data_IF_237039236663
#
_entry.id   IF_237039236663
#
_cell.length_a   1.000
_cell.length_b   1.000
_cell.length_c   1.000
_cell.angle_alpha   90.00
_cell.angle_beta   90.00
_cell.angle_gamma   90.00
#
_symmetry.space_group_name_H-M   'P 1'
#
loop_
_entity.id
_entity.type
_entity.pdbx_description
1 polymer ?
#
# COMPACT_ATOMS: atom_id res chain seq x y z
N UNK A 1 -24.69 -7.73 -20.44
CA UNK A 1 -24.90 -8.56 -19.29
C UNK A 1 -23.18 -8.19 -19.09
N UNK A 2 -23.21 -7.36 -18.00
CA UNK A 2 -21.61 -7.48 -16.97
C UNK A 2 -21.53 -8.07 -16.29
N UNK A 3 -20.42 -9.10 -16.80
CA UNK A 3 -20.26 -10.09 -15.88
C UNK A 3 -19.81 -9.45 -14.47
N UNK A 4 -20.12 -9.72 -13.29
CA UNK A 4 -19.94 -9.36 -11.89
C UNK A 4 -18.60 -9.85 -11.54
N UNK A 5 -17.33 -8.71 -11.53
CA UNK A 5 -15.96 -9.22 -11.16
C UNK A 5 -15.95 -9.93 -9.88
N UNK A 6 -15.69 -11.07 -9.63
CA UNK A 6 -15.94 -12.05 -8.40
C UNK A 6 -15.35 -11.08 -7.67
N UNK A 7 -15.67 -10.95 -6.33
CA UNK A 7 -15.05 -10.56 -5.11
C UNK A 7 -13.38 -11.28 -5.26
N UNK A 8 -12.27 -10.60 -4.98
CA UNK A 8 -10.87 -11.00 -5.15
C UNK A 8 -10.92 -11.45 -3.58
N UNK A 9 -10.77 -12.87 -3.36
CA UNK A 9 -10.05 -13.25 -1.61
C UNK A 9 -9.14 -12.96 -1.48
N UNK A 10 -8.90 -12.63 -0.47
CA UNK A 10 -7.19 -12.22 0.19
C UNK A 10 -6.24 -13.88 0.36
N UNK A 11 -5.30 -13.45 0.71
CA UNK A 11 -4.23 -14.34 0.89
C UNK A 11 -4.15 -14.40 2.33
N UNK A 12 -4.38 -15.19 3.40
CA UNK A 12 -4.12 -15.03 4.84
C UNK A 12 -2.96 -15.23 5.43
N UNK A 13 -2.01 -14.62 5.90
CA UNK A 13 -0.67 -14.41 6.47
C UNK A 13 -1.07 -14.44 8.07
N UNK A 14 -0.33 -16.17 8.35
CA UNK A 14 -0.24 -16.13 9.66
C UNK A 14 0.93 -15.95 10.60
N UNK A 15 1.03 -15.61 11.66
CA UNK A 15 1.91 -15.53 12.46
C UNK A 15 2.59 -16.97 12.94
N UNK A 16 3.91 -17.22 13.79
CA UNK A 16 4.09 -18.41 14.32
C UNK A 16 2.97 -19.60 15.09
N UNK A 17 2.04 -18.58 16.07
CA UNK A 17 1.30 -19.49 16.23
C UNK A 17 -0.28 -19.55 16.07
N UNK A 18 0.07 -19.71 14.45
CA UNK A 18 -1.06 -19.94 13.48
C UNK A 18 -2.07 -19.49 13.30
N UNK A 19 -2.25 -18.28 13.91
CA UNK A 19 -3.55 -16.86 14.07
C UNK A 19 -2.81 -15.98 12.85
N UNK A 20 -3.95 -15.49 12.42
CA UNK A 20 -4.37 -14.30 11.15
C UNK A 20 -3.65 -13.52 11.80
N UNK A 21 -2.53 -12.41 11.07
CA UNK A 21 -2.09 -11.61 10.87
C UNK A 21 -2.19 -10.99 10.04
N UNK A 22 -2.41 -10.72 8.95
CA UNK A 22 -2.90 -9.89 7.73
C UNK A 22 -3.71 -10.79 6.94
N UNK A 23 -4.52 -10.29 6.10
CA UNK A 23 -5.09 -9.85 4.80
C UNK A 23 -4.50 -9.39 3.52
N UNK A 24 -3.92 -10.02 2.41
CA UNK A 24 -3.25 -9.62 1.39
C UNK A 24 -4.00 -9.95 -0.13
N UNK A 25 -4.21 -8.79 -0.53
CA UNK A 25 -5.04 -9.07 -1.52
C UNK A 25 -3.70 -8.58 -2.90
N UNK A 26 -3.15 -9.52 -3.87
CA UNK A 26 -2.13 -9.70 -4.72
C UNK A 26 -2.78 -8.26 -6.02
N UNK A 27 -2.05 -7.42 -5.75
CA UNK A 27 -2.18 -6.22 -7.20
C UNK A 27 -1.52 -6.62 -8.59
N UNK A 28 -1.43 -6.27 -9.29
CA UNK A 28 -0.75 -6.62 -11.03
C UNK A 28 0.79 -5.47 -10.58
N UNK A 29 1.52 -5.93 -10.29
CA UNK A 29 2.99 -5.73 -10.56
C UNK A 29 3.11 -5.21 -11.98
N UNK A 30 1.79 -5.05 -13.39
CA UNK A 30 2.63 -4.26 -14.25
C UNK A 30 2.77 -2.60 -14.70
N UNK A 31 3.79 -2.41 -15.18
CA UNK A 31 4.41 -0.96 -14.64
C UNK A 31 2.99 0.38 -14.79
N UNK A 32 2.25 -0.27 -15.64
CA UNK A 32 1.16 0.64 -16.44
C UNK A 32 -0.21 0.82 -14.87
N UNK A 33 -0.29 -0.74 -14.90
CA UNK A 33 -1.45 -0.76 -13.70
C UNK A 33 -0.69 -0.25 -12.34
N UNK A 34 0.31 -0.03 -11.77
CA UNK A 34 1.12 0.41 -10.87
C UNK A 34 1.31 1.78 -10.80
N UNK A 35 1.63 2.63 -12.08
CA UNK A 35 1.68 3.83 -12.36
C UNK A 35 0.12 4.51 -11.69
N UNK A 36 -0.88 4.03 -12.46
CA UNK A 36 -2.14 3.97 -12.68
C UNK A 36 -2.55 4.47 -10.80
N UNK A 37 -2.38 3.06 -10.20
CA UNK A 37 -2.94 2.92 -9.10
C UNK A 37 -1.87 4.38 -7.76
N UNK A 38 -0.69 3.90 -8.36
CA UNK A 38 -0.12 5.01 -7.60
C UNK A 38 -0.80 6.49 -8.13
N UNK A 39 -0.85 7.15 -8.82
CA UNK A 39 -0.69 7.97 -9.37
C UNK A 39 -2.46 8.46 -9.03
N UNK A 40 -3.24 7.61 -9.06
CA UNK A 40 -4.48 7.68 -8.16
C UNK A 40 -4.51 8.38 -7.03
N UNK A 41 -3.53 6.98 -6.11
CA UNK A 41 -3.79 7.56 -4.55
C UNK A 41 -2.90 8.70 -4.29
N UNK A 42 -1.88 9.25 -5.13
CA UNK A 42 -1.02 10.16 -4.43
C UNK A 42 -2.03 11.50 -4.68
N UNK A 43 -2.86 11.54 -5.93
CA UNK A 43 -3.42 12.50 -6.39
C UNK A 43 -4.86 12.74 -5.47
N UNK A 44 -5.92 11.75 -5.10
CA UNK A 44 -6.75 12.03 -4.79
C UNK A 44 -6.99 11.33 -2.92
N UNK A 45 -5.98 11.27 -2.41
CA UNK A 45 -5.40 11.04 -0.86
C UNK A 45 -4.16 11.28 -0.22
N UNK A 46 -3.58 12.02 -1.34
CA UNK A 46 -2.17 12.80 -0.78
C UNK A 46 -2.29 13.04 0.81
N UNK A 47 -3.27 13.84 1.26
CA UNK A 47 -3.53 14.56 2.88
C UNK A 47 -3.98 13.03 3.59
N UNK A 48 -3.96 11.80 3.53
CA UNK A 48 -4.56 10.71 4.40
C UNK A 48 -3.90 9.97 4.41
N UNK A 49 -2.55 10.10 3.69
CA UNK A 49 -1.96 8.84 3.63
C UNK A 49 -0.37 9.30 4.33
N UNK A 50 0.28 8.08 5.05
CA UNK A 50 1.73 8.06 5.77
C UNK A 50 2.49 7.32 4.70
N UNK A 51 3.84 7.42 4.18
CA UNK A 51 4.25 6.57 3.39
C UNK A 51 5.77 6.13 3.07
N UNK A 52 6.38 5.24 2.86
CA UNK A 52 7.74 5.15 2.89
C UNK A 52 8.05 3.39 3.10
N UNK A 53 9.57 3.54 2.79
CA UNK A 53 9.96 1.67 3.15
C UNK A 53 10.26 1.46 4.53
N UNK A 54 9.88 0.71 4.72
CA UNK A 54 9.81 -0.35 5.68
C UNK A 54 11.02 -1.61 5.45
N UNK A 55 12.08 -1.17 6.23
CA UNK A 55 13.76 -1.89 6.35
C UNK A 55 14.13 -2.32 7.17
N UNK A 56 14.84 -3.13 7.16
CA UNK A 56 15.46 -4.06 8.33
C UNK A 56 16.67 -3.12 9.01
N UNK A 57 16.04 -2.70 9.84
CA UNK A 57 16.79 -1.57 11.08
C UNK A 57 16.63 -0.17 10.74
N UNK A 58 15.45 0.26 10.03
CA UNK A 58 14.97 1.32 9.90
C UNK A 58 13.40 1.65 9.09
N UNK A 59 12.38 2.46 9.23
CA UNK A 59 11.43 2.52 8.96
C UNK A 59 11.43 4.17 8.24
N UNK A 60 11.07 4.66 7.26
CA UNK A 60 10.79 6.39 6.76
C UNK A 60 9.43 6.21 6.69
N UNK A 61 8.66 7.08 7.44
CA UNK A 61 7.42 7.77 7.07
C UNK A 61 6.78 8.99 6.96
N UNK A 62 6.70 9.50 5.91
CA UNK A 62 6.36 10.88 5.38
C UNK A 62 5.04 10.87 5.24
N UNK A 63 4.36 12.41 5.56
CA UNK A 63 3.16 12.67 5.04
C UNK A 63 3.58 13.79 3.67
N UNK A 64 2.31 14.29 2.89
CA UNK A 64 2.73 14.92 1.56
C UNK A 64 2.60 16.35 2.35
N UNK A 65 3.24 17.35 1.69
CA UNK A 65 3.42 18.36 2.20
C UNK A 65 2.12 19.51 1.53
N UNK A 66 1.48 18.54 0.93
CA UNK A 66 0.59 19.45 -0.06
C UNK A 66 -0.10 18.36 -1.54
N UNK A 67 -0.79 19.00 -2.27
CA UNK A 67 -1.14 18.01 -3.14
C UNK A 67 0.10 17.76 -4.38
N UNK A 68 0.45 16.82 -5.27
CA UNK A 68 1.51 16.55 -5.67
C UNK A 68 1.90 17.52 -6.91
N UNK A 69 2.41 18.35 -7.25
CA UNK A 69 3.07 18.79 -8.63
C UNK A 69 3.04 17.97 -10.06
N UNK A 70 3.95 16.73 -9.59
CA UNK A 70 4.45 15.85 -10.33
C UNK A 70 4.07 14.34 -10.82
N UNK A 71 3.80 14.12 -11.20
CA UNK A 71 3.03 12.70 -11.31
C UNK A 71 3.75 11.88 -12.34
N UNK A 72 5.17 11.80 -12.82
CA UNK A 72 5.96 11.64 -14.27
C UNK A 72 6.66 10.00 -14.16
N UNK A 73 6.66 9.24 -15.32
CA UNK A 73 7.57 8.36 -15.42
C UNK A 73 8.58 8.72 -16.45
N UNK A 74 9.42 8.32 -16.19
CA UNK A 74 11.10 8.73 -16.76
C UNK A 74 11.97 7.25 -16.91
N UNK A 75 11.67 6.61 -18.21
CA UNK A 75 12.45 4.65 -17.93
C UNK A 75 11.28 3.97 -17.23
N UNK A 76 12.13 3.21 -16.14
CA UNK A 76 11.68 2.51 -15.24
C UNK A 76 11.46 3.21 -14.01
N UNK A 77 11.22 4.39 -14.00
CA UNK A 77 11.25 5.18 -12.10
C UNK A 77 10.11 6.04 -12.53
N UNK A 78 9.17 6.21 -11.72
CA UNK A 78 7.80 6.73 -11.44
C UNK A 78 8.51 7.99 -10.48
N UNK A 79 8.50 9.58 -10.71
CA UNK A 79 8.76 10.22 -9.36
C UNK A 79 7.36 10.73 -9.37
N UNK A 80 7.33 10.79 -7.73
CA UNK A 80 5.90 11.44 -7.32
C UNK A 80 6.54 13.56 -6.59
N UNK A 81 6.57 13.97 -6.87
CA UNK A 81 6.80 15.06 -6.29
C UNK A 81 6.00 16.73 -5.60
N UNK A 82 6.20 17.17 -4.77
CA UNK A 82 5.42 17.98 -4.15
C UNK A 82 5.97 19.27 -3.80
N UNK A 83 6.89 19.98 -4.74
CA UNK A 83 7.35 21.66 -5.58
C UNK A 83 8.33 21.45 -4.48
N UNK A 84 9.32 20.42 -4.40
CA UNK A 84 10.80 20.30 -3.70
C UNK A 84 10.94 19.14 -3.39
N UNK A 85 10.30 18.56 -2.18
CA UNK A 85 10.73 17.16 -1.84
C UNK A 85 9.80 16.06 -2.87
N UNK A 86 10.48 14.86 -3.04
CA UNK A 86 10.34 14.38 -4.40
C UNK A 86 10.82 13.23 -3.48
N UNK A 87 10.11 11.74 -4.71
CA UNK A 87 10.95 10.54 -4.58
C UNK A 87 10.62 9.56 -5.83
N UNK A 88 11.68 8.47 -5.84
CA UNK A 88 11.80 7.68 -7.00
C UNK A 88 11.45 6.38 -6.71
N UNK A 89 10.50 5.86 -7.60
CA UNK A 89 10.13 4.16 -7.37
C UNK A 89 10.20 3.55 -9.11
N UNK A 90 11.01 2.14 -8.44
CA UNK A 90 11.32 1.70 -9.74
C UNK A 90 10.01 1.04 -10.31
N UNK A 91 8.96 1.08 -10.87
CA UNK A 91 8.30 0.19 -11.17
C UNK A 91 8.57 -0.75 -12.73
N UNK A 92 9.47 -0.68 -13.36
CA UNK A 92 9.65 -1.13 -14.73
C UNK A 92 9.21 -0.52 -15.75
N UNK A 93 9.87 -1.35 -16.76
CA UNK A 93 9.15 -0.89 -18.19
C UNK A 93 8.12 -2.28 -18.63
N UNK A 94 7.21 -1.83 -19.47
CA UNK A 94 6.88 -3.13 -20.75
C UNK A 94 7.71 -3.63 -21.49
N UNK A 95 8.77 -2.32 -22.37
CA UNK A 95 10.24 -2.63 -23.12
C UNK A 95 11.18 -3.38 -22.61
N UNK A 96 10.92 -3.98 -21.31
CA UNK A 96 11.92 -4.90 -20.90
C UNK A 96 12.96 -5.92 -22.13
N UNK A 97 14.17 -6.04 -22.11
CA UNK A 97 14.34 -7.10 -23.10
C UNK A 97 15.42 -6.49 -24.31
N UNK A 98 15.14 -4.99 -24.32
CA UNK A 98 16.43 -4.59 -25.29
C UNK A 98 17.77 -4.25 -25.52
N UNK A 99 18.02 -4.23 -23.91
CA UNK A 99 19.26 -3.60 -23.34
C UNK A 99 20.25 -4.61 -23.59
N UNK A 100 21.52 -4.13 -22.45
CA UNK A 100 22.64 -4.77 -22.25
C UNK A 100 22.10 -5.62 -21.29
N UNK A 101 22.46 -7.65 -21.38
CA UNK A 101 22.09 -8.17 -20.56
C UNK A 101 22.67 -7.96 -18.75
N UNK A 102 23.33 -7.57 -18.65
CA UNK A 102 24.18 -6.89 -17.27
C UNK A 102 23.34 -5.91 -16.22
N UNK A 103 22.79 -5.47 -17.55
CA UNK A 103 22.15 -3.84 -17.01
C UNK A 103 20.60 -4.74 -16.55
N UNK A 104 19.93 -5.65 -17.37
CA UNK A 104 18.64 -6.12 -17.42
C UNK A 104 18.63 -6.62 -16.29
N UNK A 105 19.47 -7.22 -15.96
CA UNK A 105 19.84 -7.88 -14.63
C UNK A 105 19.48 -7.22 -13.32
N UNK A 106 20.40 -6.39 -13.33
CA UNK A 106 20.56 -5.41 -12.18
C UNK A 106 18.89 -4.72 -12.16
N UNK A 107 18.28 -4.27 -13.41
CA UNK A 107 17.62 -3.57 -12.97
C UNK A 107 15.73 -4.47 -12.89
N UNK A 108 16.06 -6.00 -13.64
CA UNK A 108 15.22 -7.03 -13.21
C UNK A 108 15.51 -7.38 -11.39
N UNK A 109 16.39 -6.84 -10.47
CA UNK A 109 16.63 -7.18 -9.01
C UNK A 109 15.75 -5.69 -8.37
N UNK A 110 15.67 -4.83 -9.04
CA UNK A 110 15.03 -3.20 -8.84
C UNK A 110 13.24 -3.58 -8.74
N UNK A 111 12.97 -4.20 -9.78
CA UNK A 111 11.59 -4.02 -10.22
C UNK A 111 11.05 -4.71 -9.00
N UNK A 112 9.77 -4.57 -9.05
CA UNK A 112 8.63 -4.94 -7.78
C UNK A 112 8.38 -6.34 -8.55
N UNK A 113 8.74 -7.58 -7.49
CA UNK A 113 7.83 -8.68 -7.69
C UNK A 113 6.68 -8.88 -6.85
N UNK A 114 6.11 -7.68 -6.03
CA UNK A 114 4.81 -7.83 -5.67
C UNK A 114 4.34 -6.96 -4.92
N UNK A 115 3.25 -6.63 -5.06
CA UNK A 115 2.17 -5.76 -4.87
C UNK A 115 1.07 -6.05 -4.02
N UNK A 116 0.67 -5.42 -2.92
CA UNK A 116 -0.54 -5.97 -2.11
C UNK A 116 -1.06 -4.46 -1.50
N UNK A 117 -2.66 -4.78 -1.79
CA UNK A 117 -3.34 -3.94 -1.04
C UNK A 117 -3.62 -5.10 0.58
N UNK A 118 -3.07 -4.41 1.46
CA UNK A 118 -3.44 -5.22 2.93
C UNK A 118 -4.75 -4.73 3.85
N UNK A 119 -4.84 -5.34 4.71
CA UNK A 119 -5.28 -5.08 5.93
C UNK A 119 -4.80 -5.94 7.25
N UNK A 120 -3.87 -5.36 8.02
CA UNK A 120 -3.77 -6.10 9.30
C UNK A 120 -4.71 -6.46 10.27
N UNK A 121 -4.44 -7.41 11.19
CA UNK A 121 -5.19 -7.89 12.30
C UNK A 121 -4.64 -7.41 13.49
N UNK A 122 -5.50 -7.23 14.39
CA UNK A 122 -4.89 -7.52 15.98
C UNK A 122 -4.45 -8.79 16.59
N UNK A 123 -4.56 -8.70 17.74
CA UNK A 123 -4.29 -9.79 18.37
C UNK A 123 -5.63 -10.92 18.79
N UNK A 124 -6.39 -10.18 18.73
CA UNK A 124 -7.95 -11.00 18.66
C UNK A 124 -8.70 -11.29 17.44
N UNK A 125 -7.59 -11.07 16.50
CA UNK A 125 -7.58 -11.44 15.18
C UNK A 125 -8.82 -10.32 14.20
N UNK A 126 -8.92 -8.80 14.80
CA UNK A 126 -10.00 -7.73 14.21
C UNK A 126 -9.08 -6.53 13.13
N UNK A 127 -9.60 -6.20 12.57
CA UNK A 127 -8.51 -5.06 11.63
C UNK A 127 -8.15 -4.21 12.20
N UNK A 128 -6.84 -3.68 12.51
CA UNK A 128 -6.39 -2.21 12.81
C UNK A 128 -5.42 -1.31 12.04
N UNK A 129 -5.30 -2.01 10.89
CA UNK A 129 -4.70 -0.96 10.00
C UNK A 129 -4.75 -1.75 8.47
N UNK A 130 -4.90 -0.48 7.47
CA UNK A 130 -4.83 -0.78 6.19
C UNK A 130 -3.97 -0.20 5.28
N UNK A 131 -3.55 -0.18 3.73
CA UNK A 131 -2.60 0.32 3.23
C UNK A 131 -2.53 -0.75 2.16
N UNK A 132 -1.33 -0.18 1.02
CA UNK A 132 -0.61 -0.52 -0.05
C UNK A 132 0.69 -1.10 0.45
N UNK A 133 1.50 -2.43 -0.18
CA UNK A 133 2.66 -2.22 -0.02
C UNK A 133 3.58 -2.73 -1.14
N UNK A 134 4.86 -2.50 -1.55
CA UNK A 134 5.00 -3.21 -2.59
C UNK A 134 6.91 -3.53 -2.29
N UNK A 135 6.98 -4.86 -2.98
CA UNK A 135 8.46 -5.10 -2.22
C UNK A 135 9.28 -5.71 -4.39
N UNK A 136 10.23 -5.82 -3.84
CA UNK A 136 11.16 -6.44 -4.80
C UNK A 136 11.43 -7.76 -4.83
N UNK A 137 12.09 -8.37 -5.75
CA UNK A 137 12.25 -10.06 -5.87
C UNK A 137 13.12 -10.49 -4.93
N UNK A 138 13.84 -9.58 -4.28
CA UNK A 138 14.22 -10.23 -2.31
C UNK A 138 13.44 -9.87 -1.31
N UNK A 139 12.18 -9.51 -1.20
CA UNK A 139 11.54 -9.05 -0.81
C UNK A 139 11.22 -7.47 0.32
N UNK A 140 12.33 -7.33 -0.39
CA UNK A 140 12.64 -5.70 0.58
C UNK A 140 11.65 -5.27 0.26
N UNK A 141 11.29 -4.35 1.12
CA UNK A 141 10.31 -2.85 1.06
C UNK A 141 11.26 -1.81 0.15
N UNK A 142 9.92 -1.62 -0.63
CA UNK A 142 10.38 -0.49 -1.79
C UNK A 142 9.31 0.43 -1.82
N UNK A 143 8.18 0.47 -1.03
CA UNK A 143 6.91 1.22 -0.61
C UNK A 143 5.55 0.60 0.72
N UNK A 144 5.45 1.05 0.97
CA UNK A 144 4.75 1.08 2.00
C UNK A 144 3.51 2.56 1.97
N UNK A 145 2.25 2.49 2.15
CA UNK A 145 1.29 3.12 2.41
C UNK A 145 0.38 3.31 3.16
N UNK A 146 0.63 3.46 4.30
CA UNK A 146 -0.69 3.34 5.27
C UNK A 146 -1.80 4.47 5.08
N UNK A 147 -2.85 4.19 4.64
CA UNK A 147 -4.02 4.61 4.45
C UNK A 147 -4.57 5.50 5.79
N UNK A 148 -5.84 5.89 5.34
CA UNK A 148 -6.28 6.85 6.74
C UNK A 148 -6.83 5.57 7.75
N UNK A 149 -6.32 5.79 9.08
CA UNK A 149 -6.62 5.28 10.22
C UNK A 149 -7.47 5.67 11.41
N UNK A 150 -8.78 4.43 11.79
CA UNK A 150 -9.88 5.28 12.44
C UNK A 150 -9.23 5.44 13.86
N UNK A 151 -7.86 5.04 13.99
CA UNK A 151 -7.67 4.77 15.74
C UNK A 151 -6.25 5.90 15.56
N UNK A 152 -5.67 6.44 14.69
CA UNK A 152 -4.71 7.38 14.87
C UNK A 152 -4.79 8.72 14.26
N UNK A 153 -4.50 9.82 14.76
CA UNK A 153 -4.44 11.11 15.08
C UNK A 153 -2.89 11.86 14.15
N UNK A 154 -3.26 12.60 13.42
CA UNK A 154 -1.99 13.21 13.08
C UNK A 154 -0.69 13.27 14.20
N UNK A 155 0.87 13.16 13.33
CA UNK A 155 1.35 12.95 14.77
C UNK A 155 1.83 11.28 15.73
N UNK A 156 1.43 10.80 15.35
CA UNK A 156 0.94 9.16 15.52
C UNK A 156 0.26 9.12 16.64
N UNK A 157 -0.49 9.53 17.40
CA UNK A 157 -1.04 9.98 18.80
C UNK A 157 -2.29 8.80 18.15
N UNK A 158 -2.79 8.26 19.52
CA UNK A 158 -3.57 7.45 19.38
C UNK A 158 -5.26 8.32 19.35
N UNK A 159 -6.71 7.87 19.27
CA UNK A 159 -7.58 8.38 19.20
C UNK A 159 -8.74 7.60 20.12
N UNK A 160 -9.01 8.52 21.01
CA UNK A 160 -9.71 7.93 21.97
C UNK A 160 -11.25 7.31 22.06
N UNK A 161 -11.61 7.77 20.74
CA UNK A 161 -13.17 6.96 19.92
C UNK A 161 -12.58 6.74 18.03
N UNK A 162 -12.63 5.78 17.80
CA UNK A 162 -12.10 5.43 16.26
C UNK A 162 -13.32 6.62 15.49
N UNK A 163 -12.38 6.85 14.36
CA UNK A 163 -13.18 7.87 13.32
C UNK A 163 -13.21 6.58 12.11
N UNK A 164 -14.52 5.94 11.82
CA UNK A 164 -14.61 4.77 11.14
C UNK A 164 -15.02 5.75 9.89
N UNK A 165 -15.13 6.88 9.80
CA UNK A 165 -15.48 7.86 8.29
C UNK A 165 -14.24 7.95 7.51
N UNK A 166 -12.92 7.49 8.25
CA UNK A 166 -11.71 7.12 7.47
C UNK A 166 -11.60 6.16 6.63
N UNK A 167 -12.21 5.17 7.01
CA UNK A 167 -12.30 3.64 6.25
C UNK A 167 -12.60 4.19 4.61
N UNK A 168 -13.42 5.40 4.24
CA UNK A 168 -13.86 5.28 3.00
C UNK A 168 -13.13 5.44 2.05
N UNK A 169 -11.58 5.95 2.43
CA UNK A 169 -10.40 5.67 1.23
C UNK A 169 -10.21 4.44 0.62
N UNK A 170 -10.59 3.09 2.22
CA UNK A 170 -10.31 2.24 1.64
C UNK A 170 -11.01 1.27 1.03
N UNK A 171 -12.62 1.20 1.42
CA UNK A 171 -13.54 1.42 0.56
C UNK A 171 -13.58 1.70 -0.66
N UNK A 172 -13.34 2.48 -1.01
CA UNK A 172 -13.12 3.15 -2.67
C UNK A 172 -12.20 2.52 -2.82
N UNK A 173 -10.53 2.47 -2.47
CA UNK A 173 -9.50 2.01 -3.07
C UNK A 173 -10.39 0.43 -3.61
N UNK A 174 -10.67 -0.36 -2.21
CA UNK A 174 -10.98 -1.80 -2.24
C UNK A 174 -11.85 -2.39 -3.25
N UNK A 175 -13.08 -0.98 -3.75
CA UNK A 175 -14.05 -1.84 -4.82
C UNK A 175 -13.75 -1.29 -5.76
N UNK A 176 -12.26 -0.27 -6.12
CA UNK A 176 -12.07 0.10 -7.41
C UNK A 176 -11.27 -0.83 -8.14
N UNK A 177 -10.32 -1.30 -7.16
CA UNK A 177 -9.11 -2.21 -7.47
C UNK A 177 -9.25 -3.68 -7.61
N UNK A 178 -10.19 -4.26 -6.64
CA UNK A 178 -10.64 -5.43 -6.04
C UNK A 178 -11.59 -5.99 -6.45
N UNK A 179 -12.87 -4.88 -6.87
CA UNK A 179 -14.02 -5.10 -6.92
C UNK A 179 -14.71 -5.57 -5.44
N UNK A 180 -13.96 -5.69 -4.03
CA UNK A 180 -14.50 -5.54 -2.71
C UNK A 180 -15.61 -4.66 -2.72
N UNK A 181 -16.50 -4.99 -1.70
CA UNK A 181 -17.97 -4.37 -1.23
C UNK A 181 -16.61 -3.94 0.27
N UNK A 182 -17.35 -2.80 0.89
CA UNK A 182 -17.16 -2.66 1.92
C UNK A 182 -17.98 -3.73 3.33
N UNK A 183 -17.85 -3.66 4.00
CA UNK A 183 -17.36 -5.25 5.36
C UNK A 183 -18.17 -4.82 6.58
N UNK A 184 -18.50 -5.03 7.49
CA UNK A 184 -18.65 -4.80 8.54
C UNK A 184 -17.74 -4.91 9.44
N UNK A 185 -16.78 -6.40 8.90
CA UNK A 185 -15.74 -6.51 9.84
C UNK A 185 -14.79 -5.38 9.65
N UNK A 186 -14.74 -4.93 8.83
CA UNK A 186 -13.49 -3.43 8.81
C UNK A 186 -13.36 -2.20 10.18
N UNK A 187 -14.83 -2.80 10.75
CA UNK A 187 -15.30 -1.96 12.03
C UNK A 187 -14.86 -2.59 13.70
N UNK A 188 -14.28 -4.29 13.50
CA UNK A 188 -14.77 -4.64 14.57
C UNK A 188 -13.20 -4.86 15.46
N UNK A 189 -12.23 -3.62 15.35
CA UNK A 189 -11.14 -3.70 16.26
C UNK A 189 -11.91 -2.90 17.38
N UNK A 190 -11.16 -2.56 18.07
CA UNK A 190 -10.87 -1.88 19.44
C UNK A 190 -9.72 -0.57 19.02
N UNK A 191 -8.67 -0.85 18.23
CA UNK A 191 -7.67 0.09 17.93
C UNK A 191 -6.54 -0.83 18.52
N UNK A 192 -4.98 0.13 18.86
CA UNK A 192 -3.87 -0.53 19.24
C UNK A 192 -4.17 -1.05 20.78
N UNK A 193 -4.53 -1.28 20.96
CA UNK A 193 -4.30 -2.68 22.57
C UNK A 193 -2.59 -2.31 22.43
N UNK A 194 -1.61 -1.87 22.78
CA UNK A 194 -0.21 -2.07 23.14
C UNK A 194 0.10 -2.61 24.76
N UNK A 195 -1.08 -2.94 25.32
CA UNK A 195 -1.14 -3.72 26.57
C UNK A 195 -1.36 -5.13 26.41
N UNK A 196 -1.66 -6.07 24.93
CA UNK A 196 -1.29 -7.39 24.86
C UNK A 196 0.05 -8.15 24.08
N UNK A 197 0.90 -7.53 24.29
CA UNK A 197 2.24 -8.17 24.22
C UNK A 197 2.69 -8.97 25.11
#
# INVERSE_FOLDING_TARGET
>A
MTKSKEQREPTIERGPNGRAQAHRWPMSTDPGALRDFLADVFTNYWDQIIFGPIIDGAAYEWTCPGPPDKIEQDGEFLTVGFNGPHFHICLGTRESGRGDPVLEAKMHALRPATANLFRMLDGKGAPNSWGFEMRNAAGVSMLTIFFANPFVLPGDRLADEPDWSKLLMWREISLRYLGRKAEAFDQTSRGFDYQAA
#
